data_IF_490252972032
#
_entry.id   IF_490252972032
#
_cell.length_a   1.000
_cell.length_b   1.000
_cell.length_c   1.000
_cell.angle_alpha   90.00
_cell.angle_beta   90.00
_cell.angle_gamma   90.00
#
_symmetry.space_group_name_H-M   'P 1'
#
loop_
_entity.id
_entity.type
_entity.pdbx_description
1 polymer ?
#
# COMPACT_ATOMS: atom_id res chain seq x y z
N UNK A 1 28.54 -4.97 10.29
CA UNK A 1 27.60 -3.92 10.69
C UNK A 1 27.68 -2.74 11.35
N UNK A 2 28.92 -2.32 11.84
CA UNK A 2 29.14 -1.09 12.75
C UNK A 2 29.77 -0.07 11.47
N UNK A 3 30.47 -0.43 10.07
CA UNK A 3 30.98 0.55 9.45
C UNK A 3 29.26 1.41 8.86
N UNK A 4 28.47 0.31 8.77
CA UNK A 4 26.91 0.75 7.80
C UNK A 4 26.31 1.43 9.20
N UNK A 5 26.30 1.37 10.41
CA UNK A 5 25.59 1.97 11.22
C UNK A 5 26.26 2.92 11.61
N UNK A 6 27.34 3.48 11.78
CA UNK A 6 28.40 4.49 11.71
C UNK A 6 28.14 5.38 10.13
N UNK A 7 28.22 4.96 9.15
CA UNK A 7 27.87 5.70 7.72
C UNK A 7 26.32 6.11 8.14
N UNK A 8 25.04 5.26 8.61
CA UNK A 8 23.88 5.61 8.84
C UNK A 8 23.60 7.10 10.01
N UNK A 9 24.52 6.31 10.84
CA UNK A 9 24.21 7.22 11.67
C UNK A 9 24.76 9.04 11.41
N UNK A 10 26.17 9.34 10.80
CA UNK A 10 26.77 10.26 10.11
C UNK A 10 25.26 10.89 9.25
N UNK A 11 24.74 10.56 8.09
CA UNK A 11 23.67 10.96 7.59
C UNK A 11 22.90 11.15 8.31
N UNK A 12 21.96 10.98 9.37
CA UNK A 12 21.03 11.33 10.03
C UNK A 12 21.44 12.38 10.98
N UNK A 13 22.70 12.28 11.63
CA UNK A 13 22.72 13.55 12.41
C UNK A 13 23.39 14.92 11.32
N UNK A 14 23.83 14.66 10.28
CA UNK A 14 23.58 16.09 9.05
C UNK A 14 22.13 16.00 8.06
N UNK A 15 21.81 15.08 8.27
CA UNK A 15 19.46 15.52 8.32
C UNK A 15 19.53 16.60 9.22
N UNK A 16 20.14 16.35 10.61
CA UNK A 16 19.09 16.89 11.79
C UNK A 16 19.52 18.19 11.67
N UNK A 17 21.17 17.93 11.76
CA UNK A 17 21.92 19.62 11.98
C UNK A 17 21.11 20.65 10.61
N UNK A 18 20.83 20.18 9.87
CA UNK A 18 20.45 20.67 8.34
C UNK A 18 18.93 21.47 8.62
N UNK A 19 18.44 20.46 9.28
CA UNK A 19 17.04 20.47 9.46
C UNK A 19 17.26 21.95 10.58
N UNK A 20 17.88 21.86 11.58
CA UNK A 20 17.97 23.00 12.49
C UNK A 20 18.34 24.23 11.82
N UNK A 21 19.22 23.91 11.23
CA UNK A 21 19.86 25.45 10.53
C UNK A 21 19.02 26.01 9.74
N UNK A 22 18.13 25.21 8.79
CA UNK A 22 17.02 25.65 8.38
C UNK A 22 15.52 25.93 8.82
N UNK A 23 15.56 25.97 10.58
CA UNK A 23 14.21 25.99 11.36
C UNK A 23 13.30 25.26 11.08
N UNK A 24 13.56 24.11 11.09
CA UNK A 24 12.96 22.63 11.19
C UNK A 24 13.21 21.99 11.72
N UNK A 25 12.11 20.98 12.97
CA UNK A 25 12.38 20.27 13.08
C UNK A 25 11.81 18.71 12.90
N UNK A 26 13.08 17.80 13.23
CA UNK A 26 12.00 16.48 12.82
C UNK A 26 11.62 15.78 14.29
N UNK A 27 10.54 14.84 13.63
CA UNK A 27 10.01 14.39 14.98
C UNK A 27 10.29 13.04 14.89
N UNK A 28 10.72 12.59 16.10
CA UNK A 28 11.19 11.51 16.38
C UNK A 28 10.81 10.50 16.88
N UNK A 29 9.04 10.66 17.28
CA UNK A 29 8.14 9.53 17.20
C UNK A 29 7.50 9.27 15.60
N UNK A 30 7.69 9.89 14.80
CA UNK A 30 7.20 9.69 13.52
C UNK A 30 8.29 9.12 13.09
N UNK A 31 9.68 9.41 13.41
CA UNK A 31 10.65 8.24 12.26
C UNK A 31 10.72 7.08 13.01
N UNK A 32 10.85 6.00 11.82
CA UNK A 32 10.90 4.84 11.81
C UNK A 32 11.73 4.70 10.83
N UNK A 33 13.10 3.08 10.79
CA UNK A 33 13.40 2.47 10.20
C UNK A 33 12.60 1.42 9.40
N UNK A 34 13.16 0.74 8.14
CA UNK A 34 12.83 -0.49 7.83
C UNK A 34 14.08 -0.88 7.33
N UNK A 35 14.64 -2.19 7.90
CA UNK A 35 15.69 -2.57 6.72
C UNK A 35 15.25 -3.74 5.62
N UNK A 36 15.23 -3.17 4.28
CA UNK A 36 15.20 -4.19 3.53
C UNK A 36 16.57 -5.17 3.30
N UNK A 37 16.37 -6.54 3.26
CA UNK A 37 17.20 -7.36 2.87
C UNK A 37 16.75 -8.68 2.54
N UNK A 38 17.71 -9.22 1.44
CA UNK A 38 17.80 -10.46 0.71
C UNK A 38 18.23 -12.16 1.40
N UNK A 39 19.24 -11.41 2.69
CA UNK A 39 19.45 -12.71 3.54
C UNK A 39 18.34 -12.98 4.59
N UNK A 40 18.27 -14.35 4.37
CA UNK A 40 17.76 -15.52 5.06
C UNK A 40 17.63 -15.49 6.50
N UNK A 41 19.66 -15.15 6.98
CA UNK A 41 19.78 -15.68 8.45
C UNK A 41 19.72 -14.53 9.32
N UNK A 42 19.42 -15.00 10.37
CA UNK A 42 19.28 -13.71 11.47
C UNK A 42 20.50 -12.14 11.26
N UNK A 43 19.93 -11.10 11.30
CA UNK A 43 20.68 -9.88 11.22
C UNK A 43 20.26 -9.11 12.16
N UNK A 44 20.93 -8.75 13.06
CA UNK A 44 20.70 -7.04 13.66
C UNK A 44 20.29 -6.08 13.42
N UNK A 45 19.47 -5.42 13.29
CA UNK A 45 19.40 -4.55 13.49
C UNK A 45 20.46 -3.49 13.79
N UNK A 46 20.64 -1.85 12.64
CA UNK A 46 21.80 -0.98 13.66
C UNK A 46 21.27 -0.56 14.54
N UNK A 47 21.52 0.13 15.62
CA UNK A 47 21.04 0.75 16.68
C UNK A 47 21.69 2.36 15.59
N UNK A 48 20.41 3.05 15.77
CA UNK A 48 19.92 4.33 15.25
C UNK A 48 19.83 5.32 16.03
N UNK A 49 19.99 6.50 16.25
CA UNK A 49 19.48 7.83 17.19
C UNK A 49 19.37 8.89 16.16
N UNK A 50 18.09 9.52 16.74
CA UNK A 50 17.32 10.92 16.01
C UNK A 50 17.61 11.85 17.52
N UNK A 51 18.31 13.12 17.56
CA UNK A 51 18.16 13.50 19.13
C UNK A 51 17.96 12.69 20.25
N UNK A 52 19.18 11.56 19.83
CA UNK A 52 19.36 11.00 21.55
C UNK A 52 17.87 10.18 21.79
N UNK A 53 17.17 9.72 20.77
CA UNK A 53 15.67 9.00 20.92
C UNK A 53 16.18 8.43 19.49
N UNK A 54 15.95 6.86 20.07
CA UNK A 54 16.39 5.34 19.51
C UNK A 54 15.17 5.90 18.33
N UNK A 55 15.86 5.12 17.25
CA UNK A 55 14.74 5.31 16.36
C UNK A 55 14.45 3.75 16.15
N UNK A 56 13.05 3.19 15.88
CA UNK A 56 12.51 1.64 16.33
C UNK A 56 12.60 1.33 14.33
N UNK A 57 13.20 0.28 14.52
CA UNK A 57 12.77 -0.89 13.50
C UNK A 57 11.70 -1.30 13.05
N UNK A 58 10.72 -1.26 12.65
CA UNK A 58 9.62 -1.75 12.04
C UNK A 58 9.46 -3.06 10.84
N UNK A 59 8.97 -3.98 10.95
CA UNK A 59 8.92 -4.94 9.61
C UNK A 59 8.00 -4.36 8.55
N UNK A 60 7.02 -3.19 9.21
CA UNK A 60 5.87 -2.35 7.79
C UNK A 60 6.11 -0.94 8.43
N UNK A 61 6.21 0.04 7.12
CA UNK A 61 5.64 1.42 7.24
C UNK A 61 5.24 2.07 6.21
N UNK A 62 4.23 2.61 6.74
CA UNK A 62 3.59 3.46 5.09
C UNK A 62 4.09 4.51 5.08
N UNK A 63 4.65 4.76 3.84
CA UNK A 63 5.07 5.78 2.85
C UNK A 63 4.64 6.31 1.71
N UNK A 64 3.98 7.66 1.37
CA UNK A 64 2.88 8.15 0.58
C UNK A 64 1.91 7.52 0.41
N UNK A 65 1.22 6.57 1.65
CA UNK A 65 0.16 5.53 1.08
C UNK A 65 0.06 4.38 0.89
N UNK A 66 1.35 4.12 0.47
CA UNK A 66 1.63 2.52 0.26
C UNK A 66 2.50 1.81 1.55
N UNK A 67 2.56 0.61 1.74
CA UNK A 67 2.92 -0.26 3.07
C UNK A 67 4.25 -0.73 2.23
N UNK A 68 4.96 -0.38 2.92
CA UNK A 68 6.17 -1.42 2.62
C UNK A 68 6.34 -2.61 3.89
N UNK A 69 6.47 -3.88 3.14
CA UNK A 69 6.85 -4.30 4.28
C UNK A 69 8.79 -5.01 4.18
N UNK A 70 9.21 -5.73 5.12
CA UNK A 70 10.48 -5.86 5.13
C UNK A 70 11.28 -6.53 4.24
N UNK A 71 10.23 -7.44 3.37
CA UNK A 71 10.58 -8.33 2.25
C UNK A 71 10.19 -7.67 1.25
N UNK A 72 9.60 -6.39 0.77
CA UNK A 72 8.90 -5.71 -0.12
C UNK A 72 8.41 -6.66 -0.82
N UNK A 73 7.32 -7.63 -0.57
CA UNK A 73 6.99 -8.52 -1.04
C UNK A 73 5.02 -8.17 -0.95
N UNK A 74 4.59 -6.72 -0.45
CA UNK A 74 3.63 -5.76 -0.38
C UNK A 74 2.43 -6.56 -0.46
N UNK A 75 2.47 -7.68 0.18
CA UNK A 75 1.24 -8.94 0.83
C UNK A 75 0.73 -7.72 1.99
N UNK A 76 1.08 -7.38 2.53
CA UNK A 76 0.49 -6.32 3.80
C UNK A 76 -0.45 -5.33 3.20
N UNK A 77 0.17 -4.63 2.00
CA UNK A 77 -0.79 -3.71 1.42
C UNK A 77 -1.98 -4.10 0.48
N UNK A 78 -1.47 -5.06 -0.42
CA UNK A 78 -2.53 -5.51 -1.07
C UNK A 78 -3.58 -6.09 -0.47
N UNK A 79 -3.29 -6.65 0.70
CA UNK A 79 -4.40 -7.27 1.63
C UNK A 79 -5.28 -6.08 2.29
N UNK A 80 -4.21 -4.93 2.80
CA UNK A 80 -5.35 -3.91 3.28
C UNK A 80 -6.06 -2.82 1.82
N UNK A 81 -5.44 -2.81 1.16
CA UNK A 81 -6.16 -2.13 -0.61
C UNK A 81 -7.45 -3.10 -0.72
N UNK A 82 -7.22 -4.54 -1.04
CA UNK A 82 -8.43 -5.31 -1.06
C UNK A 82 -9.36 -5.25 -0.40
N UNK A 83 -9.18 -5.27 1.17
CA UNK A 83 -10.40 -4.82 1.99
C UNK A 83 -11.28 -3.44 1.90
N UNK A 84 -10.16 -2.47 1.25
CA UNK A 84 -10.73 -1.36 1.25
C UNK A 84 -11.62 -1.21 0.12
N UNK A 85 -11.22 -1.94 -1.01
CA UNK A 85 -12.24 -2.34 -2.07
C UNK A 85 -13.33 -3.19 -2.36
N UNK A 86 -13.06 -4.20 -1.02
CA UNK A 86 -14.19 -4.94 -0.72
C UNK A 86 -15.22 -3.91 -0.21
N UNK A 87 -15.02 -3.02 0.61
CA UNK A 87 -16.05 -1.82 1.73
C UNK A 87 -16.88 -1.14 0.20
N UNK A 88 -15.69 -0.53 -0.73
CA UNK A 88 -16.46 -0.16 -1.78
C UNK A 88 -17.26 -0.93 -3.07
N UNK A 89 -17.08 -2.14 -2.89
CA UNK A 89 -17.70 -3.55 -3.72
C UNK A 89 -19.14 -3.40 -3.23
N UNK A 90 -19.40 -3.27 -1.72
CA UNK A 90 -20.48 -3.34 -1.21
C UNK A 90 -21.56 -2.48 -1.86
N UNK A 91 -20.88 -0.75 -1.92
CA UNK A 91 -21.64 0.19 -2.30
C UNK A 91 -22.39 -0.11 -3.68
N UNK A 92 -21.09 -0.73 -4.41
CA UNK A 92 -22.17 -0.82 -5.88
C UNK A 92 -22.77 -2.08 -6.35
N UNK A 93 -22.75 -3.26 -4.99
CA UNK A 93 -23.92 -3.93 -5.09
C UNK A 93 -25.18 -3.67 -4.62
N UNK A 94 -24.97 -2.57 -3.55
CA UNK A 94 -27.16 -1.79 -3.20
C UNK A 94 -27.11 -0.91 -4.54
N UNK A 95 -26.27 -0.17 -5.28
CA UNK A 95 -26.43 0.96 -6.33
C UNK A 95 -26.86 -0.37 -7.67
N UNK A 96 -26.50 -1.42 -7.69
CA UNK A 96 -27.12 -2.10 -9.08
C UNK A 96 -28.03 -3.00 -8.76
N UNK A 97 -29.13 -2.95 -8.03
CA UNK A 97 -30.04 -3.35 -7.92
C UNK A 97 -31.27 -3.47 -8.67
N UNK A 98 -31.94 -4.04 -9.20
CA UNK A 98 -32.60 -4.50 -10.55
C UNK A 98 -33.87 -3.27 -10.55
N UNK A 99 -34.70 -3.53 -9.33
CA UNK A 99 -35.95 -2.14 -9.58
C UNK A 99 -35.77 -0.65 -9.13
N UNK A 100 -34.68 -0.26 -8.63
CA UNK A 100 -34.24 1.02 -8.35
C UNK A 100 -32.56 1.03 -8.76
N UNK A 101 -31.91 0.58 -9.24
CA UNK A 101 -30.48 0.56 -9.64
C UNK A 101 -30.22 1.88 -10.64
N UNK A 102 -28.90 1.72 -10.37
CA UNK A 102 -28.44 3.24 -11.29
C UNK A 102 -27.83 2.69 -12.80
N UNK A 103 -27.96 3.23 -13.55
CA UNK A 103 -27.94 3.28 -15.34
C UNK A 103 -26.49 2.67 -15.18
N UNK A 104 -25.94 1.77 -16.69
CA UNK A 104 -24.41 1.25 -16.66
C UNK A 104 -23.43 2.46 -16.38
N UNK A 105 -23.83 3.38 -17.54
CA UNK A 105 -22.64 4.50 -17.50
C UNK A 105 -22.16 5.43 -15.82
N UNK A 106 -23.57 5.41 -15.41
CA UNK A 106 -23.10 5.98 -13.72
C UNK A 106 -22.43 5.09 -12.53
N UNK A 107 -22.91 3.27 -13.00
CA UNK A 107 -22.16 2.90 -12.03
C UNK A 107 -20.90 2.34 -12.97
N UNK A 108 -20.25 2.46 -13.84
CA UNK A 108 -18.86 2.27 -14.46
C UNK A 108 -18.27 4.01 -13.73
N UNK A 109 -18.72 4.63 -13.89
CA UNK A 109 -18.17 6.44 -12.90
C UNK A 109 -17.84 5.98 -11.81
N UNK A 110 -19.07 5.08 -10.87
CA UNK A 110 -18.82 4.88 -9.34
C UNK A 110 -17.81 3.84 -9.44
N UNK A 111 -17.64 2.89 -9.94
CA UNK A 111 -16.84 2.13 -10.13
C UNK A 111 -15.04 2.93 -10.18
N UNK A 112 -15.13 3.31 -11.38
CA UNK A 112 -13.65 4.31 -11.52
C UNK A 112 -13.18 4.68 -10.34
N UNK A 113 -14.11 5.71 -9.86
CA UNK A 113 -14.31 6.63 -8.71
C UNK A 113 -13.35 6.07 -7.45
N UNK A 114 -14.48 4.76 -7.54
CA UNK A 114 -14.28 4.32 -5.91
C UNK A 114 -13.52 3.43 -5.71
N UNK A 115 -13.44 2.41 -6.62
CA UNK A 115 -12.35 1.05 -7.09
C UNK A 115 -11.05 0.93 -7.24
N UNK A 116 -11.58 1.78 -8.81
CA UNK A 116 -10.05 1.39 -9.92
C UNK A 116 -9.14 2.77 -9.50
N UNK A 117 -10.05 3.99 -9.00
CA UNK A 117 -8.92 4.74 -8.60
C UNK A 117 -7.68 4.50 -7.23
N UNK A 118 -8.43 3.24 -6.42
CA UNK A 118 -7.53 3.13 -4.95
C UNK A 118 -6.79 2.05 -5.62
N UNK A 119 -7.05 0.93 -6.74
CA UNK A 119 -5.97 0.16 -7.61
C UNK A 119 -5.23 0.79 -8.17
N UNK A 120 -5.05 2.05 -8.73
CA UNK A 120 -4.15 2.39 -9.71
C UNK A 120 -3.18 3.03 -8.42
N UNK A 121 -3.82 3.55 -7.71
CA UNK A 121 -2.69 4.43 -6.71
C UNK A 121 -1.38 3.35 -5.97
N UNK A 122 -0.65 4.05 -6.50
CA UNK A 122 0.50 2.98 -6.33
C UNK A 122 1.03 2.05 -6.75
N UNK A 123 0.25 1.37 -7.73
CA UNK A 123 -0.02 0.58 -8.76
C UNK A 123 1.66 0.51 -9.46
N UNK A 124 2.71 1.10 -9.87
CA UNK A 124 3.28 1.18 -10.38
C UNK A 124 5.02 0.56 -9.09
N UNK A 125 4.44 0.81 -7.84
CA UNK A 125 5.32 0.69 -7.01
C UNK A 125 5.13 -0.48 -6.59
N UNK A 126 3.97 -1.39 -5.72
CA UNK A 126 3.25 -2.38 -5.78
C UNK A 126 2.97 -3.76 -6.27
N UNK A 127 2.87 -3.15 -8.00
CA UNK A 127 3.02 -3.97 -9.22
C UNK A 127 4.37 -4.98 -9.17
N UNK A 128 5.11 -4.41 -8.66
CA UNK A 128 6.53 -5.41 -8.21
C UNK A 128 6.14 -6.89 -7.98
N UNK A 129 5.16 -6.87 -6.93
CA UNK A 129 4.92 -7.72 -5.88
C UNK A 129 4.94 -9.41 -7.17
N UNK A 130 4.76 -10.35 -6.54
CA UNK A 130 4.53 -11.78 -7.22
C UNK A 130 3.36 -11.71 -7.61
N UNK A 131 2.84 -12.32 -9.09
CA UNK A 131 1.99 -12.16 -9.42
C UNK A 131 0.79 -12.75 -8.43
N UNK A 132 1.17 -14.15 -7.69
CA UNK A 132 -0.18 -14.99 -6.82
C UNK A 132 -0.56 -13.94 -5.82
N UNK A 133 0.40 -12.85 -5.36
CA UNK A 133 -0.35 -11.87 -4.36
C UNK A 133 -1.40 -10.57 -5.58
N UNK A 134 -0.94 -10.11 -6.36
CA UNK A 134 -1.45 -9.45 -7.19
C UNK A 134 -3.03 -9.87 -7.73
N UNK A 135 -3.07 -11.22 -8.13
CA UNK A 135 -3.91 -11.61 -8.22
C UNK A 135 -5.06 -11.93 -6.91
N UNK A 136 -4.92 -11.70 -6.15
CA UNK A 136 -6.18 -11.48 -4.64
C UNK A 136 -6.59 -10.46 -5.12
N UNK A 137 -6.05 -9.34 -5.84
CA UNK A 137 -7.44 -8.41 -6.48
C UNK A 137 -8.28 -8.34 -7.53
N UNK A 138 -7.61 -9.48 -8.69
CA UNK A 138 -8.41 -9.79 -9.93
C UNK A 138 -9.97 -9.94 -9.13
N UNK A 139 -9.91 -10.97 -7.98
CA UNK A 139 -12.13 -10.85 -7.48
C UNK A 139 -12.70 -9.74 -7.61
N UNK A 140 -11.91 -8.57 -6.88
CA UNK A 140 -12.77 -7.41 -6.74
C UNK A 140 -12.66 -6.76 -7.98
N UNK A 141 -11.96 -6.94 -8.61
CA UNK A 141 -11.90 -5.75 -10.13
C UNK A 141 -13.25 -6.51 -11.10
N UNK A 142 -13.45 -8.24 -11.47
CA UNK A 142 -14.01 -8.73 -12.28
C UNK A 142 -15.50 -8.72 -11.32
N UNK A 143 -15.95 -9.19 -9.84
CA UNK A 143 -16.97 -8.58 -9.69
C UNK A 143 -17.64 -6.65 -9.78
N UNK A 144 -17.11 -6.60 -9.35
CA UNK A 144 -17.38 -4.86 -9.66
C UNK A 144 -17.79 -4.89 -11.59
N UNK A 145 -16.75 -4.97 -12.24
CA UNK A 145 -17.34 -5.48 -14.03
C UNK A 145 -18.70 -5.93 -13.81
N UNK A 146 -18.82 -6.88 -13.85
CA UNK A 146 -20.41 -7.87 -13.49
C UNK A 146 -21.32 -7.13 -13.11
N UNK A 147 -20.90 -6.35 -12.00
CA UNK A 147 -21.84 -5.69 -11.08
C UNK A 147 -22.72 -4.10 -12.26
N UNK A 148 -21.78 -3.67 -12.91
CA UNK A 148 -21.51 -2.65 -13.90
C UNK A 148 -22.48 -2.83 -15.13
N UNK A 149 -21.91 -4.46 -15.57
CA UNK A 149 -22.54 -4.57 -17.09
C UNK A 149 -23.60 -5.30 -17.23
N UNK A 150 -23.99 -5.47 -15.66
CA UNK A 150 -25.92 -6.26 -15.49
C UNK A 150 -25.51 -8.03 -15.77
N UNK A 151 -23.76 -8.37 -15.71
CA UNK A 151 -23.69 -9.75 -16.55
C UNK A 151 -24.13 -10.91 -15.38
N UNK A 152 -24.48 -12.37 -15.62
CA UNK A 152 -24.47 -13.26 -14.48
C UNK A 152 -23.15 -13.13 -13.67
N UNK A 153 -23.29 -13.46 -12.40
CA UNK A 153 -22.29 -13.87 -11.50
C UNK A 153 -21.27 -15.23 -12.38
N UNK A 154 -21.97 -16.03 -12.75
CA UNK A 154 -20.86 -17.16 -13.43
C UNK A 154 -20.68 -16.27 -14.95
N UNK A 155 -20.51 -15.55 -14.84
CA UNK A 155 -20.18 -14.73 -16.89
C UNK A 155 -18.70 -15.31 -16.94
N UNK A 156 -18.04 -15.81 -17.92
CA UNK A 156 -16.50 -15.81 -17.64
C UNK A 156 -15.65 -14.65 -17.98
N UNK A 157 -14.86 -14.57 -16.79
CA UNK A 157 -14.30 -12.90 -17.33
C UNK A 157 -13.72 -12.21 -18.38
N UNK A 158 -13.32 -13.41 -19.56
CA UNK A 158 -12.87 -13.36 -20.93
C UNK A 158 -14.19 -12.66 -21.41
N UNK A 159 -14.88 -12.90 -21.29
CA UNK A 159 -16.69 -12.27 -21.91
C UNK A 159 -16.89 -10.49 -21.09
N UNK A 160 -16.14 -10.54 -20.29
CA UNK A 160 -16.64 -9.22 -19.44
C UNK A 160 -16.09 -7.48 -20.08
#
# INVERSE_FOLDING_TARGET
MNCIQRQLQTAINNISQWSDNNGFTISASKTAAVHFCRKRDLHLDPELELNGVSIPFLREIRFLGVVFDNKLSFLPHVMQLRKKCEKSLNILRVLSTTAWGADRPSMLRIYKATILSKLDYGCQIYGSARKSILQKLDPIHHAALRLCSGAFRTSPVQSL
#
